data_IF_130590296423
#
_entry.id   IF_130590296423
#
_cell.length_a   1.000
_cell.length_b   1.000
_cell.length_c   1.000
_cell.angle_alpha   90.00
_cell.angle_beta   90.00
_cell.angle_gamma   90.00
#
_symmetry.space_group_name_H-M   'P 1'
#
loop_
_entity.id
_entity.type
_entity.pdbx_description
1 polymer ?
#
# COMPACT_ATOMS: atom_id res chain seq x y z
N UNK A 1 7.95 9.05 -2.38
CA UNK A 1 9.02 8.06 -2.70
C UNK A 1 7.64 6.64 -1.88
N UNK A 2 7.70 5.67 -2.35
CA UNK A 2 7.11 3.80 -1.68
C UNK A 2 7.82 3.45 -0.92
N UNK A 3 8.18 3.73 0.07
CA UNK A 3 8.72 2.40 0.55
C UNK A 3 8.12 1.06 0.68
N UNK A 4 9.05 0.30 -0.23
CA UNK A 4 8.28 -1.10 -0.15
C UNK A 4 9.02 -2.10 0.80
N UNK A 5 9.02 -3.46 0.61
CA UNK A 5 9.31 -4.35 1.39
C UNK A 5 10.93 -4.51 2.22
N UNK A 6 12.08 -3.67 1.02
CA UNK A 6 13.31 -4.27 1.37
C UNK A 6 13.35 -2.55 1.61
N UNK A 7 12.42 -1.50 1.73
CA UNK A 7 12.88 -0.12 2.38
C UNK A 7 13.68 -0.61 3.72
N UNK A 8 14.25 0.98 4.09
CA UNK A 8 15.39 1.43 5.42
C UNK A 8 14.07 1.08 6.36
N UNK A 9 14.33 0.47 7.57
CA UNK A 9 13.25 0.79 8.88
C UNK A 9 13.34 1.74 9.36
N UNK A 10 14.44 3.21 9.85
CA UNK A 10 14.20 3.91 9.82
C UNK A 10 14.46 5.55 9.06
N UNK A 11 13.51 6.31 8.96
CA UNK A 11 14.22 7.42 7.92
C UNK A 11 13.37 8.48 8.87
N UNK A 12 13.87 9.72 8.38
CA UNK A 12 14.12 11.18 9.19
C UNK A 12 12.71 11.92 8.05
N UNK A 13 12.31 11.65 7.42
CA UNK A 13 11.45 12.27 6.26
C UNK A 13 9.50 11.88 6.72
N UNK A 14 8.85 12.81 6.82
CA UNK A 14 7.20 13.09 6.88
C UNK A 14 6.92 12.17 6.12
N UNK A 15 5.66 11.16 6.84
CA UNK A 15 4.44 10.42 5.99
C UNK A 15 3.58 10.87 5.57
N UNK A 16 3.29 11.35 4.46
CA UNK A 16 1.93 11.72 3.87
C UNK A 16 0.96 10.84 4.19
N UNK A 17 1.05 9.71 3.67
CA UNK A 17 0.29 8.23 3.89
C UNK A 17 0.80 7.17 3.65
N UNK A 18 0.00 6.14 4.18
CA UNK A 18 0.34 4.31 3.90
C UNK A 18 -0.47 3.74 3.11
N UNK A 19 -0.22 3.06 2.35
CA UNK A 19 -1.29 2.08 1.15
C UNK A 19 -1.16 0.85 2.09
N UNK A 20 -2.44 0.69 2.16
CA UNK A 20 -2.63 -1.02 2.94
C UNK A 20 -2.05 -1.99 2.44
N UNK A 21 -2.08 -2.68 3.60
CA UNK A 21 -1.00 -3.72 3.07
C UNK A 21 -2.06 -5.10 2.01
N UNK A 22 -2.87 -4.52 2.20
CA UNK A 22 -4.24 -5.95 1.33
C UNK A 22 -3.50 -5.38 -0.06
N UNK A 23 -3.38 -4.21 -0.49
CA UNK A 23 -3.04 -3.66 -2.26
C UNK A 23 -1.26 -3.48 -2.29
N UNK A 24 -0.62 -3.71 -1.58
CA UNK A 24 0.99 -3.69 -2.01
C UNK A 24 1.28 -4.33 -3.12
N UNK A 25 0.71 -5.67 -2.97
CA UNK A 25 0.94 -6.43 -3.89
C UNK A 25 0.43 -5.80 -5.26
N UNK A 26 -0.33 -4.51 -5.96
CA UNK A 26 -0.51 -3.97 -7.04
C UNK A 26 0.94 -3.00 -7.02
N UNK A 27 1.24 -2.83 -6.14
CA UNK A 27 2.82 -1.72 -6.33
C UNK A 27 3.64 -2.81 -7.12
N UNK A 28 3.53 -3.82 -6.48
CA UNK A 28 5.28 -4.70 -6.81
C UNK A 28 4.96 -5.17 -8.72
N UNK A 29 3.66 -4.91 -8.75
CA UNK A 29 3.38 -5.40 -10.22
C UNK A 29 3.46 -4.39 -11.08
N UNK A 30 4.01 -3.18 -11.02
CA UNK A 30 3.13 -2.10 -11.44
C UNK A 30 4.68 -1.89 -12.46
N UNK A 31 4.46 -1.97 -13.83
CA UNK A 31 5.67 -1.41 -14.60
C UNK A 31 6.07 0.39 -14.83
N UNK A 32 7.13 0.79 -15.11
CA UNK A 32 7.89 1.68 -14.70
C UNK A 32 7.27 2.95 -15.87
N UNK A 33 6.20 2.46 -16.84
CA UNK A 33 5.49 3.46 -17.82
C UNK A 33 4.18 3.88 -17.54
N UNK A 34 3.81 2.80 -16.45
CA UNK A 34 2.07 3.23 -15.96
C UNK A 34 1.73 3.94 -15.12
N UNK A 35 0.51 4.53 -15.16
CA UNK A 35 -0.03 5.51 -14.31
C UNK A 35 -0.34 5.13 -12.73
N UNK A 36 -0.08 6.05 -12.11
CA UNK A 36 -0.56 5.22 -10.14
C UNK A 36 -1.71 6.40 -9.92
N UNK A 37 -2.41 6.03 -9.11
CA UNK A 37 -3.25 7.19 -8.95
C UNK A 37 -3.69 6.54 -7.06
N UNK A 38 -4.01 7.31 -6.24
CA UNK A 38 -4.31 6.84 -4.97
C UNK A 38 -5.33 7.17 -4.53
N UNK A 39 -6.29 6.22 -3.84
CA UNK A 39 -7.38 6.44 -3.02
C UNK A 39 -7.35 7.19 -1.87
N UNK A 40 -8.05 8.12 -1.31
CA UNK A 40 -8.07 8.00 0.06
C UNK A 40 -9.00 7.22 0.41
N UNK A 41 -9.26 5.97 1.71
CA UNK A 41 -9.91 5.46 2.33
C UNK A 41 -10.08 5.78 3.94
N UNK A 42 -11.02 4.91 4.28
CA UNK A 42 -11.21 5.31 6.13
C UNK A 42 -10.55 4.22 6.25
N UNK A 43 -10.33 3.87 7.99
CA UNK A 43 -9.87 2.52 8.31
C UNK A 43 -10.83 1.72 8.24
N UNK A 44 -12.02 1.84 8.39
CA UNK A 44 -12.83 0.77 8.70
C UNK A 44 -13.10 -0.27 6.93
N UNK A 45 -12.77 0.37 5.97
CA UNK A 45 -12.61 0.35 4.61
C UNK A 45 -11.22 -0.70 4.18
N UNK A 46 -10.00 -0.52 4.97
CA UNK A 46 -8.73 -0.49 4.84
C UNK A 46 -8.62 -1.77 5.92
N UNK A 47 -9.52 -2.18 7.13
CA UNK A 47 -9.75 -3.40 7.75
C UNK A 47 -10.65 -4.08 6.66
N UNK A 48 -11.41 -3.69 6.26
CA UNK A 48 -12.44 -4.81 5.25
C UNK A 48 -11.85 -5.48 4.72
N UNK A 49 -10.94 -4.52 3.64
CA UNK A 49 -10.46 -5.30 2.41
C UNK A 49 -8.91 -6.19 2.97
N UNK A 50 -8.71 -5.94 3.73
CA UNK A 50 -7.66 -6.70 4.67
C UNK A 50 -7.80 -7.87 5.35
N UNK A 51 -9.75 -8.13 5.29
CA UNK A 51 -10.25 -9.29 5.70
C UNK A 51 -10.23 -10.13 4.61
N UNK A 52 -11.03 -9.77 4.06
CA UNK A 52 -11.24 -9.98 2.36
C UNK A 52 -10.02 -10.77 1.75
N UNK A 53 -8.52 -10.20 1.49
CA UNK A 53 -7.47 -10.62 1.17
C UNK A 53 -7.15 -11.75 1.89
N UNK A 54 -7.15 -11.88 3.19
CA UNK A 54 -6.93 -13.07 4.22
C UNK A 54 -7.74 -13.73 3.90
N UNK A 55 -9.59 -13.92 3.41
CA UNK A 55 -10.05 -15.20 3.30
C UNK A 55 -9.84 -15.60 1.76
N UNK A 56 -9.59 -15.11 0.68
CA UNK A 56 -8.62 -15.56 -0.27
C UNK A 56 -8.06 -16.55 -0.23
N UNK A 57 -7.12 -16.69 0.62
CA UNK A 57 -6.02 -17.13 0.58
C UNK A 57 -6.12 -18.70 1.60
#
# INVERSE_FOLDING_TARGET
IVLMKDAQSVGGYPRIAKVIDADLWRLGQVWTSNRLSFKMISIKEAKKLTAIQKNRL
#
